data_IF_101710460132
#
_entry.id   IF_101710460132
#
_cell.length_a   1.000
_cell.length_b   1.000
_cell.length_c   1.000
_cell.angle_alpha   90.00
_cell.angle_beta   90.00
_cell.angle_gamma   90.00
#
_symmetry.space_group_name_H-M   'P 1'
#
loop_
_entity.id
_entity.type
_entity.pdbx_description
1 polymer ?
#
# COMPACT_ATOMS: atom_id res chain seq x y z
N UNK A 1 -33.38 -16.51 3.41
CA UNK A 1 -33.04 -15.66 2.77
C UNK A 1 -31.95 -15.75 1.37
N UNK A 2 -32.78 -16.51 -0.04
CA UNK A 2 -31.78 -16.65 -0.56
C UNK A 2 -31.33 -15.67 -1.37
N UNK A 3 -30.16 -15.23 -1.01
CA UNK A 3 -29.03 -14.51 -2.12
C UNK A 3 -28.38 -14.78 -3.13
N UNK A 4 -28.99 -15.53 -4.39
CA UNK A 4 -28.03 -16.08 -5.12
C UNK A 4 -28.95 -15.50 -6.51
N UNK A 5 -28.24 -14.68 -6.78
CA UNK A 5 -27.64 -13.73 -7.85
C UNK A 5 -26.75 -14.45 -8.88
N UNK A 6 -27.32 -15.10 -9.31
CA UNK A 6 -26.20 -16.23 -10.50
C UNK A 6 -25.64 -17.35 -10.67
N UNK A 7 -25.33 -18.15 -11.71
CA UNK A 7 -25.27 -20.09 -11.31
C UNK A 7 -23.67 -19.65 -11.13
N UNK A 8 -22.96 -20.57 -10.53
CA UNK A 8 -21.38 -20.63 -10.57
C UNK A 8 -20.58 -20.57 -11.97
N UNK A 9 -21.05 -20.42 -13.20
CA UNK A 9 -20.49 -20.45 -14.37
C UNK A 9 -20.91 -19.52 -15.02
N UNK A 10 -21.77 -18.56 -14.19
CA UNK A 10 -22.24 -17.15 -14.97
C UNK A 10 -21.70 -15.75 -14.24
N UNK A 11 -20.98 -16.42 -13.32
CA UNK A 11 -20.42 -15.55 -12.57
C UNK A 11 -18.62 -15.48 -12.59
N UNK A 12 -18.05 -15.43 -13.72
CA UNK A 12 -17.05 -15.54 -14.06
C UNK A 12 -16.51 -13.96 -14.20
N UNK A 13 -15.73 -13.38 -13.91
CA UNK A 13 -15.01 -12.38 -13.34
C UNK A 13 -16.38 -11.27 -12.81
N UNK A 14 -17.30 -12.11 -12.20
CA UNK A 14 -18.13 -11.14 -11.92
C UNK A 14 -17.71 -9.82 -10.55
N UNK A 15 -16.32 -10.14 -9.84
CA UNK A 15 -16.46 -9.14 -9.08
C UNK A 15 -15.40 -7.99 -9.56
N UNK A 16 -14.49 -8.72 -10.53
CA UNK A 16 -13.88 -7.39 -11.36
C UNK A 16 -14.72 -6.42 -12.35
N UNK A 17 -15.53 -7.20 -12.62
CA UNK A 17 -16.84 -6.32 -13.31
C UNK A 17 -17.47 -5.18 -12.29
N UNK A 18 -17.99 -5.50 -11.74
CA UNK A 18 -18.29 -5.04 -10.59
C UNK A 18 -17.68 -3.92 -10.13
N UNK A 19 -16.29 -4.07 -9.63
CA UNK A 19 -15.48 -3.27 -9.16
C UNK A 19 -15.15 -1.84 -9.72
N UNK A 20 -15.97 -0.69 -8.87
CA UNK A 20 -16.26 0.87 -9.67
C UNK A 20 -14.33 0.96 -10.53
N UNK A 21 -13.97 1.51 -11.69
CA UNK A 21 -12.86 2.19 -12.26
C UNK A 21 -12.35 3.03 -11.68
N UNK A 22 -11.77 2.70 -11.19
CA UNK A 22 -10.58 4.08 -10.45
C UNK A 22 -9.41 3.96 -10.71
N UNK A 23 -9.66 5.34 -11.71
CA UNK A 23 -8.07 5.86 -12.57
C UNK A 23 -7.09 6.27 -11.33
N UNK A 24 -5.64 6.12 -12.08
CA UNK A 24 -4.36 6.09 -11.41
C UNK A 24 -4.47 7.97 -11.08
N UNK A 25 -3.72 8.20 -10.10
CA UNK A 25 -3.54 10.12 -9.88
C UNK A 25 -2.46 10.05 -10.60
N UNK A 26 -2.31 11.56 -11.07
CA UNK A 26 -1.32 11.65 -11.50
C UNK A 26 -0.06 12.14 -10.97
N UNK A 27 1.18 11.23 -11.10
CA UNK A 27 2.46 11.35 -10.31
C UNK A 27 3.56 12.11 -10.85
N UNK A 28 4.50 12.51 -10.34
CA UNK A 28 5.87 13.05 -10.84
C UNK A 28 6.92 11.26 -10.75
N UNK A 29 7.23 12.01 -12.09
CA UNK A 29 8.52 10.78 -12.54
C UNK A 29 9.08 9.82 -11.29
N UNK A 30 9.32 8.62 -11.00
CA UNK A 30 9.71 7.81 -9.32
C UNK A 30 11.28 8.08 -10.17
N UNK A 31 12.30 8.38 -8.81
CA UNK A 31 13.53 7.84 -9.00
C UNK A 31 13.90 6.23 -9.66
N UNK A 32 14.91 6.40 -10.02
CA UNK A 32 15.65 5.05 -10.37
C UNK A 32 16.67 4.82 -10.33
N UNK A 33 17.49 3.65 -9.98
CA UNK A 33 18.83 3.29 -10.01
C UNK A 33 19.35 3.75 -8.46
N UNK A 34 20.35 4.42 -8.35
CA UNK A 34 21.04 4.61 -7.28
C UNK A 34 20.07 5.66 -6.48
N UNK A 35 19.70 6.60 -7.10
CA UNK A 35 19.07 7.78 -6.56
C UNK A 35 17.92 7.24 -6.10
N UNK A 36 17.19 6.08 -6.29
CA UNK A 36 16.30 5.61 -5.40
C UNK A 36 16.59 4.70 -4.22
N UNK A 37 17.86 4.58 -4.15
CA UNK A 37 18.46 3.55 -2.89
C UNK A 37 19.13 4.59 -2.30
N UNK A 38 19.78 5.52 -2.79
CA UNK A 38 20.23 6.72 -1.37
C UNK A 38 18.58 7.42 -0.55
N UNK A 39 17.49 7.00 -1.52
CA UNK A 39 16.43 7.81 -0.83
C UNK A 39 16.21 6.82 0.02
N UNK A 40 15.78 5.28 -0.34
CA UNK A 40 15.76 4.23 0.56
C UNK A 40 16.60 4.08 1.97
N UNK A 41 17.71 4.55 1.96
CA UNK A 41 18.81 4.64 2.80
C UNK A 41 18.63 5.75 4.13
N UNK A 42 18.51 7.18 3.26
CA UNK A 42 18.15 8.08 4.03
C UNK A 42 17.12 8.09 4.53
N UNK A 43 15.71 7.01 3.98
CA UNK A 43 14.54 7.25 4.74
C UNK A 43 14.69 6.09 5.86
N UNK A 44 15.24 4.91 5.90
CA UNK A 44 15.27 3.58 6.78
C UNK A 44 16.61 3.44 7.43
N UNK A 45 17.65 3.84 6.93
CA UNK A 45 18.93 3.41 8.21
C UNK A 45 19.49 4.80 8.57
N UNK A 46 19.25 6.25 8.30
CA UNK A 46 20.08 6.59 8.79
C UNK A 46 19.72 7.64 10.19
N UNK A 47 18.05 7.37 10.09
CA UNK A 47 17.06 8.10 10.92
C UNK A 47 16.42 7.25 12.21
N UNK A 48 16.64 6.48 12.18
CA UNK A 48 15.91 5.55 13.55
C UNK A 48 14.82 5.44 13.67
N UNK A 49 14.13 5.72 12.31
CA UNK A 49 12.48 5.90 11.98
C UNK A 49 11.33 4.60 12.04
N UNK A 50 12.02 3.60 12.00
CA UNK A 50 11.33 2.18 11.78
C UNK A 50 11.61 1.56 13.27
N UNK A 51 12.01 2.01 14.61
CA UNK A 51 12.51 1.70 15.36
C UNK A 51 10.94 2.08 16.77
N UNK A 52 10.62 0.98 16.92
CA UNK A 52 9.04 0.84 17.81
C UNK A 52 9.65 0.38 19.14
N UNK A 53 9.63 0.90 20.48
CA UNK A 53 9.86 0.43 21.64
C UNK A 53 11.05 -0.51 21.46
N UNK A 54 12.07 -0.28 20.86
CA UNK A 54 13.27 -0.85 20.47
C UNK A 54 13.74 -1.75 19.79
N UNK A 55 12.51 -2.33 19.03
CA UNK A 55 12.02 -3.44 18.29
C UNK A 55 12.34 -2.76 16.50
N UNK A 56 12.85 -3.09 15.49
CA UNK A 56 12.56 -2.77 14.39
C UNK A 56 11.75 -3.32 13.30
N UNK A 57 10.55 -2.48 13.09
CA UNK A 57 9.37 -2.53 12.52
C UNK A 57 9.35 -2.46 11.02
N UNK A 58 8.35 -3.30 10.18
CA UNK A 58 7.99 -3.39 9.03
C UNK A 58 7.97 -1.40 8.37
N UNK A 59 8.40 -0.99 7.40
CA UNK A 59 7.98 0.45 6.56
C UNK A 59 7.04 0.79 7.05
N UNK A 60 6.43 -0.18 6.36
CA UNK A 60 4.21 -0.15 5.83
C UNK A 60 3.33 -0.04 7.31
N UNK A 61 4.09 -0.20 8.39
CA UNK A 61 3.48 -0.53 9.78
C UNK A 61 2.44 0.30 10.27
N UNK A 62 1.42 -0.32 10.72
CA UNK A 62 0.42 0.43 11.22
C UNK A 62 0.60 1.77 11.85
N UNK A 63 1.76 1.20 13.26
CA UNK A 63 2.35 1.91 14.12
C UNK A 63 3.27 3.40 13.32
N UNK A 64 4.03 3.43 12.38
CA UNK A 64 4.56 4.19 11.78
C UNK A 64 4.52 5.12 10.58
N UNK A 65 3.15 4.24 10.23
CA UNK A 65 2.09 5.58 9.14
C UNK A 65 1.18 6.09 10.02
N UNK A 66 1.30 5.73 10.97
CA UNK A 66 -0.04 6.84 12.34
C UNK A 66 0.95 7.74 13.31
N UNK A 67 1.88 7.25 13.61
CA UNK A 67 3.12 8.74 13.60
C UNK A 67 3.78 8.96 12.57
N UNK A 68 3.55 9.30 11.36
CA UNK A 68 3.81 9.71 10.31
C UNK A 68 2.40 10.70 10.00
N UNK A 69 1.25 10.55 10.46
CA UNK A 69 -0.19 11.28 9.88
C UNK A 69 -0.96 10.36 8.96
N UNK A 70 -0.19 9.47 8.39
CA UNK A 70 -0.93 8.66 7.40
C UNK A 70 -1.82 8.06 7.32
N UNK A 71 -2.05 7.56 8.67
CA UNK A 71 -3.60 6.92 8.66
C UNK A 71 -3.96 7.28 10.24
N UNK A 72 -5.41 7.28 9.87
CA UNK A 72 -6.39 7.83 10.65
C UNK A 72 -6.83 6.58 11.95
#
# INVERSE_FOLDING_TARGET
>A
MARTTGSLLANVGKVRRQTPKINRQVKTRALTGRSKKRLQYKKFLRQDEIIFNGKPVSVNSYVIRKARGLAK
#
